data_IF_543276940199
#
_entry.id   IF_543276940199
#
_cell.length_a   1.000
_cell.length_b   1.000
_cell.length_c   1.000
_cell.angle_alpha   90.00
_cell.angle_beta   90.00
_cell.angle_gamma   90.00
#
_symmetry.space_group_name_H-M   'P 1'
#
loop_
_entity.id
_entity.type
_entity.pdbx_description
1 polymer ?
#
# COMPACT_ATOMS: atom_id res chain seq x y z
N UNK A 1 -12.08 -4.76 -10.80
CA UNK A 1 -10.23 -6.00 -10.69
C UNK A 1 -9.42 -5.22 -11.12
N UNK A 2 -8.07 -5.26 -10.01
CA UNK A 2 -6.87 -4.79 -10.81
C UNK A 2 -5.63 -5.83 -9.76
N UNK A 3 -4.92 -6.34 -10.93
CA UNK A 3 -3.54 -6.68 -10.76
C UNK A 3 -2.46 -6.09 -11.40
N UNK A 4 -1.69 -5.44 -10.41
CA UNK A 4 -0.79 -4.17 -10.09
C UNK A 4 0.63 -4.95 -10.12
N UNK A 5 1.97 -4.29 -10.73
CA UNK A 5 3.20 -4.20 -10.22
C UNK A 5 3.84 -2.62 -10.45
N UNK A 6 4.34 -3.10 -9.09
CA UNK A 6 4.73 -1.65 -8.94
C UNK A 6 5.93 -1.45 -7.98
N UNK A 7 6.91 -0.87 -8.12
CA UNK A 7 8.53 -0.20 -7.59
C UNK A 7 7.98 -0.48 -5.92
N UNK A 8 8.82 -1.08 -5.09
CA UNK A 8 8.88 -1.15 -3.58
C UNK A 8 10.43 -0.65 -2.93
N UNK A 9 10.10 -0.17 -1.78
CA UNK A 9 11.27 0.20 -1.38
C UNK A 9 11.11 -0.22 0.31
N UNK A 10 12.13 -0.65 0.79
CA UNK A 10 12.64 -1.07 2.04
C UNK A 10 13.42 0.24 2.83
N UNK A 11 13.18 0.35 4.25
CA UNK A 11 13.72 1.44 5.10
C UNK A 11 13.88 0.47 6.40
N UNK A 12 15.51 0.74 7.12
CA UNK A 12 15.50 -0.27 8.45
C UNK A 12 15.00 0.22 9.35
N UNK A 13 14.98 1.67 9.01
CA UNK A 13 14.50 3.00 10.09
C UNK A 13 14.13 4.11 9.43
N UNK A 14 13.15 4.62 10.24
CA UNK A 14 12.52 5.56 9.24
C UNK A 14 13.18 6.90 8.72
N UNK A 15 14.55 7.20 9.73
CA UNK A 15 15.75 8.00 9.00
C UNK A 15 16.47 7.47 8.09
N UNK A 16 16.32 6.45 7.48
CA UNK A 16 17.56 5.67 7.01
C UNK A 16 17.15 6.24 5.48
N UNK A 17 18.14 6.14 4.47
CA UNK A 17 17.32 6.22 3.51
C UNK A 17 16.64 4.71 2.82
N UNK A 18 15.75 5.30 1.76
CA UNK A 18 15.11 3.78 1.26
C UNK A 18 15.68 3.47 0.31
N UNK A 19 16.08 1.91 -0.14
CA UNK A 19 16.63 1.33 -0.46
C UNK A 19 15.89 0.50 -1.48
N UNK A 20 15.90 0.32 -3.01
CA UNK A 20 15.08 -0.05 -3.51
C UNK A 20 15.28 -1.66 -3.44
N UNK A 21 13.84 -2.15 -2.91
CA UNK A 21 13.14 -3.38 -2.66
C UNK A 21 13.20 -4.64 -4.61
N UNK A 22 12.72 -3.57 -5.41
CA UNK A 22 12.11 -4.49 -6.51
C UNK A 22 10.51 -4.36 -6.58
N UNK A 23 10.17 -4.69 -7.91
CA UNK A 23 8.81 -4.86 -7.86
C UNK A 23 8.10 -5.85 -7.12
N UNK A 24 6.94 -5.11 -6.68
CA UNK A 24 5.80 -6.46 -5.88
C UNK A 24 4.38 -6.12 -6.50
N UNK A 25 4.29 -7.67 -6.84
CA UNK A 25 3.11 -7.33 -7.37
C UNK A 25 1.77 -7.66 -6.33
N UNK A 26 0.45 -7.65 -6.72
CA UNK A 26 -0.73 -7.55 -5.90
C UNK A 26 -2.27 -7.58 -6.56
N UNK A 27 -3.20 -8.26 -5.82
CA UNK A 27 -4.70 -8.24 -6.68
C UNK A 27 -5.34 -6.96 -5.59
N UNK A 28 -6.09 -6.10 -6.62
CA UNK A 28 -7.62 -5.83 -5.87
C UNK A 28 -8.40 -6.00 -5.81
N UNK A 29 -9.37 -6.80 -5.80
CA UNK A 29 -10.46 -6.92 -5.45
C UNK A 29 -11.91 -5.93 -5.22
N UNK A 30 -12.71 -6.13 -6.16
CA UNK A 30 -13.62 -5.28 -5.86
C UNK A 30 -14.14 -4.74 -4.39
N UNK A 31 -14.00 -5.75 -3.47
CA UNK A 31 -14.58 -5.35 -1.76
C UNK A 31 -13.16 -4.63 -1.35
N UNK A 32 -11.92 -4.59 -1.77
CA UNK A 32 -10.96 -3.69 -1.45
C UNK A 32 -10.99 -2.56 -2.08
N UNK A 33 -11.22 -2.44 -3.47
CA UNK A 33 -11.32 -1.60 -4.26
C UNK A 33 -12.29 -0.64 -3.61
N UNK A 34 -13.37 -0.96 -3.09
CA UNK A 34 -14.35 -0.13 -2.78
C UNK A 34 -14.46 0.79 -1.26
N UNK A 35 -13.35 -0.21 -0.84
CA UNK A 35 -12.65 0.52 0.60
C UNK A 35 -12.00 1.33 0.56
N UNK A 36 -10.82 1.26 -0.80
CA UNK A 36 -10.30 2.17 -1.00
C UNK A 36 -11.15 3.65 -1.31
N UNK A 37 -11.75 3.65 -1.96
CA UNK A 37 -13.02 5.00 -2.81
C UNK A 37 -13.49 5.37 -1.69
N UNK A 38 -14.08 4.21 -0.82
CA UNK A 38 -14.76 4.96 0.73
C UNK A 38 -13.80 5.71 1.48
N UNK A 39 -12.49 5.29 1.56
CA UNK A 39 -11.22 6.01 2.46
C UNK A 39 -11.04 7.46 1.61
N UNK A 40 -10.80 7.19 0.46
CA UNK A 40 -10.91 8.50 0.13
C UNK A 40 -11.60 9.83 0.11
N UNK A 41 -13.48 8.86 0.11
CA UNK A 41 -14.49 9.91 0.09
C UNK A 41 -14.58 10.72 1.72
N UNK A 42 -14.14 9.46 2.26
CA UNK A 42 -13.58 10.28 3.97
C UNK A 42 -12.78 11.14 3.94
N UNK A 43 -11.79 11.22 3.48
CA UNK A 43 -10.14 11.85 3.71
C UNK A 43 -11.01 13.71 3.15
N UNK A 44 -12.24 13.67 1.74
CA UNK A 44 -12.13 14.51 1.19
C UNK A 44 -13.15 15.43 2.05
N UNK A 45 -13.97 14.41 3.16
CA UNK A 45 -14.91 15.03 4.24
C UNK A 45 -14.42 15.37 5.08
N UNK A 46 -13.44 15.12 5.87
CA UNK A 46 -12.99 15.27 7.07
C UNK A 46 -11.78 16.24 7.24
N UNK A 47 -11.10 16.40 5.57
CA UNK A 47 -9.83 16.43 5.96
C UNK A 47 -8.66 15.99 6.68
N UNK A 48 -8.83 14.78 6.91
CA UNK A 48 -7.88 14.04 7.68
C UNK A 48 -6.53 13.65 6.58
N UNK A 49 -5.31 13.91 7.28
CA UNK A 49 -4.02 13.95 6.17
C UNK A 49 -4.09 12.48 5.41
N UNK A 50 -4.77 11.17 5.97
CA UNK A 50 -4.41 9.88 5.64
C UNK A 50 -5.42 8.80 6.56
N UNK A 51 -5.74 7.70 5.71
CA UNK A 51 -6.54 6.50 6.21
C UNK A 51 -6.04 5.23 5.95
N UNK A 52 -5.77 3.89 7.06
CA UNK A 52 -5.27 3.27 6.82
C UNK A 52 -6.18 1.80 6.92
N UNK A 53 -5.87 1.59 5.23
CA UNK A 53 -7.16 0.58 4.89
C UNK A 53 -6.60 -1.20 5.26
N UNK A 54 -6.98 -1.31 6.18
CA UNK A 54 -6.80 -2.97 6.93
C UNK A 54 -6.68 -3.97 5.36
N UNK A 55 -5.75 -5.14 5.06
CA UNK A 55 -6.10 -5.99 3.96
C UNK A 55 -5.62 -7.19 4.40
N UNK A 56 -6.58 -7.66 3.66
CA UNK A 56 -6.21 -9.35 3.94
C UNK A 56 -5.75 -10.24 2.77
N UNK A 57 -4.74 -10.66 3.55
CA UNK A 57 -3.04 -11.28 2.99
C UNK A 57 -3.52 -12.37 1.91
N UNK A 58 -4.87 -12.93 2.41
CA UNK A 58 -4.94 -13.86 1.72
C UNK A 58 -5.92 -13.49 0.12
N UNK A 59 -6.98 -12.60 -0.06
CA UNK A 59 -7.19 -12.02 -1.13
C UNK A 59 -6.04 -11.11 -1.49
N UNK A 60 -5.45 -10.48 -1.19
CA UNK A 60 -4.36 -9.62 -2.16
C UNK A 60 -3.66 -10.24 -2.78
N UNK A 61 -3.32 -11.39 -2.51
CA UNK A 61 -2.32 -12.44 -3.52
C UNK A 61 -0.71 -11.43 -3.29
N UNK A 62 -0.49 -11.12 -2.76
CA UNK A 62 0.78 -10.19 -2.11
C UNK A 62 2.18 -11.06 -3.37
N UNK A 63 2.96 -10.91 -3.98
CA UNK A 63 3.91 -11.46 -4.00
C UNK A 63 5.69 -10.60 -3.93
N UNK A 64 6.02 -10.41 -3.35
CA UNK A 64 7.04 -9.68 -2.72
C UNK A 64 8.52 -10.15 -3.09
N UNK A 65 9.36 -9.60 -3.38
CA UNK A 65 11.07 -9.96 -3.85
C UNK A 65 11.74 -11.07 -2.73
N UNK A 66 11.87 -12.12 -2.99
CA UNK A 66 12.67 -13.46 -2.09
C UNK A 66 13.22 -12.75 -1.11
N UNK A 67 13.98 -11.71 -0.93
CA UNK A 67 14.85 -10.94 0.01
C UNK A 67 13.86 -10.17 1.03
N UNK A 68 12.17 -9.60 0.34
CA UNK A 68 11.76 -9.23 1.30
C UNK A 68 11.49 -10.23 2.48
N UNK A 69 11.25 -11.09 2.21
CA UNK A 69 10.46 -12.21 3.22
C UNK A 69 8.97 -11.63 3.64
N UNK A 70 8.60 -12.38 4.42
CA UNK A 70 6.92 -11.80 4.89
C UNK A 70 6.78 -10.68 5.51
N UNK A 71 5.69 -10.24 5.46
CA UNK A 71 5.24 -8.77 6.00
C UNK A 71 4.18 -9.23 7.24
N UNK A 72 4.09 -8.18 8.55
CA UNK A 72 3.42 -7.99 9.32
C UNK A 72 2.84 -6.86 9.00
N UNK A 73 1.60 -6.42 9.52
CA UNK A 73 0.56 -5.27 10.08
C UNK A 73 0.64 -4.24 8.09
N UNK A 74 0.22 -5.54 7.38
CA UNK A 74 0.30 -5.06 5.92
C UNK A 74 -1.26 -3.94 6.06
N UNK A 75 -0.94 -2.86 5.39
CA UNK A 75 -1.79 -2.25 5.27
C UNK A 75 -1.82 -1.31 4.05
N UNK A 76 -3.10 -0.60 3.62
CA UNK A 76 -3.00 0.21 2.21
C UNK A 76 -3.31 1.60 2.49
N UNK A 77 -2.22 2.51 2.83
CA UNK A 77 -2.28 3.91 2.84
C UNK A 77 -2.65 4.92 1.68
N UNK A 78 -4.01 4.93 2.65
CA UNK A 78 -4.56 6.16 1.27
C UNK A 78 -4.48 7.81 1.75
N UNK A 79 -4.24 8.58 0.83
CA UNK A 79 -3.99 10.22 1.34
C UNK A 79 -4.16 10.80 0.32
N UNK A 80 -5.18 12.44 -0.03
CA UNK A 80 -4.90 12.98 -0.78
C UNK A 80 -4.14 14.05 -1.39
N UNK A 81 -3.89 13.51 -2.82
CA UNK A 81 -2.72 15.00 -3.33
C UNK A 81 -3.42 15.69 -4.47
N UNK A 82 -3.31 16.43 -4.29
CA UNK A 82 -4.25 17.34 -5.32
C UNK A 82 -5.87 16.87 -5.44
N UNK A 83 -6.36 16.83 -4.30
CA UNK A 83 -7.90 16.07 -4.62
C UNK A 83 -8.21 14.91 -4.77
N UNK A 84 -6.72 14.36 -5.23
CA UNK A 84 -7.11 12.79 -5.48
C UNK A 84 -6.55 11.80 -4.81
N UNK A 85 -7.27 10.85 -4.60
CA UNK A 85 -7.42 9.67 -3.80
C UNK A 85 -5.77 8.91 -4.08
N UNK A 86 -4.66 8.69 -3.55
CA UNK A 86 -3.71 7.94 -3.71
C UNK A 86 -3.61 6.69 -2.91
N UNK A 87 -2.91 5.88 -2.94
CA UNK A 87 -2.61 4.53 -2.01
C UNK A 87 -1.56 3.90 -2.77
N UNK A 88 -0.98 3.27 -1.31
CA UNK A 88 0.38 2.44 -1.73
C UNK A 88 0.20 1.96 -0.01
N UNK A 89 0.79 0.51 -1.03
CA UNK A 89 1.11 -0.57 0.33
C UNK A 89 1.99 -0.41 1.44
N UNK A 90 1.91 -0.24 2.99
CA UNK A 90 3.38 -0.40 3.93
C UNK A 90 2.97 -1.09 4.76
N UNK A 91 3.84 -1.67 5.30
CA UNK A 91 3.87 -2.96 6.10
C UNK A 91 5.48 -3.20 6.52
N UNK A 92 5.38 -3.70 7.64
CA UNK A 92 6.57 -4.16 8.22
C UNK A 92 7.19 -5.62 7.91
N UNK A 93 8.66 -5.76 7.93
CA UNK A 93 9.09 -6.94 7.39
C UNK A 93 8.81 -7.68 9.06
N UNK A 94 8.54 -9.21 8.84
CA UNK A 94 8.35 -9.85 10.08
C UNK A 94 9.91 -10.56 10.58
N UNK A 95 10.48 -10.29 9.96
CA UNK A 95 11.97 -11.06 10.63
C UNK A 95 12.67 -9.85 11.36
N UNK A 96 12.22 -8.74 11.08
CA UNK A 96 13.43 -7.58 11.55
C UNK A 96 12.69 -6.40 11.78
N UNK A 97 11.26 -5.98 11.60
CA UNK A 97 10.50 -5.01 11.92
C UNK A 97 10.40 -3.86 10.79
N UNK A 98 11.50 -4.14 9.90
CA UNK A 98 11.57 -3.33 9.21
C UNK A 98 10.51 -2.24 7.89
N UNK A 99 10.47 -1.42 7.30
CA UNK A 99 9.09 -0.67 7.24
C UNK A 99 9.62 -1.30 5.39
N UNK A 100 8.47 -1.39 4.58
CA UNK A 100 8.18 -1.72 3.98
C UNK A 100 7.37 -0.94 2.96
N UNK A 101 7.53 0.02 1.57
CA UNK A 101 6.38 0.65 0.93
C UNK A 101 6.27 0.20 -0.40
N UNK A 102 5.43 0.44 -1.40
CA UNK A 102 5.47 0.84 -2.46
C UNK A 102 5.11 2.12 -3.27
N UNK A 103 5.59 2.68 -4.12
CA UNK A 103 5.28 3.66 -4.80
C UNK A 103 3.47 3.79 -5.04
N UNK A 104 3.19 5.03 -4.79
CA UNK A 104 1.47 5.70 -4.68
C UNK A 104 0.75 5.36 -6.34
N UNK A 105 -0.18 4.76 -6.05
CA UNK A 105 -0.77 4.40 -7.21
C UNK A 105 -2.69 5.44 -6.90
N UNK A 106 -3.07 6.14 -7.92
CA UNK A 106 -4.35 6.72 -7.87
C UNK A 106 -5.30 5.79 -8.01
N UNK A 107 -6.31 6.02 -7.33
CA UNK A 107 -7.64 4.99 -6.82
C UNK A 107 -8.24 4.69 -7.81
N UNK A 108 -8.04 6.17 -8.98
CA UNK A 108 -9.64 6.55 -10.03
C UNK A 108 -8.49 5.44 -11.07
N UNK A 109 -7.43 4.87 -11.09
CA UNK A 109 -6.71 4.30 -12.07
C UNK A 109 -6.78 2.65 -12.10
N UNK A 110 -7.90 2.15 -10.79
CA UNK A 110 -8.34 0.88 -10.81
C UNK A 110 -9.01 0.95 -11.25
N UNK A 111 -9.66 -0.63 -12.20
CA UNK A 111 -10.42 -1.34 -13.44
C UNK A 111 -11.26 -2.13 -12.35
#
# INVERSE_FOLDING_TARGET
MSNLTIEGWYKKNIDDKAIPLGNIHFYVDGPLHLRLERAEEHLQKTLEPEALVQVDMHSLDLKLPDECGPLSDCHMRVYLHNDRGQFHIVGNRAVDGSLMYTNAILIDQLL
#
